data_IF_908672502430
#
_entry.id   IF_908672502430
#
_cell.length_a   1.000
_cell.length_b   1.000
_cell.length_c   1.000
_cell.angle_alpha   90.00
_cell.angle_beta   90.00
_cell.angle_gamma   90.00
#
_symmetry.space_group_name_H-M   'P 1'
#
loop_
_entity.id
_entity.type
_entity.pdbx_description
1 polymer ?
#
# COMPACT_ATOMS: atom_id res chain seq x y z
N UNK A 1 29.56 -0.47 -21.14
CA UNK A 1 29.08 -0.53 -22.34
C UNK A 1 28.06 1.03 -22.57
N UNK A 2 28.04 1.58 -23.46
CA UNK A 2 27.59 2.70 -23.97
C UNK A 2 26.34 2.79 -25.00
N UNK A 3 25.30 2.70 -24.60
CA UNK A 3 24.14 2.54 -25.69
C UNK A 3 24.16 3.82 -26.92
N UNK A 4 23.95 3.17 -28.35
CA UNK A 4 23.77 3.95 -29.12
C UNK A 4 22.65 5.08 -28.86
N UNK A 5 22.82 6.11 -29.97
CA UNK A 5 21.90 7.11 -29.96
C UNK A 5 20.26 6.80 -30.37
N UNK A 6 21.08 6.04 -31.76
CA UNK A 6 19.81 5.78 -32.96
C UNK A 6 19.69 4.26 -33.12
N UNK A 7 18.98 3.86 -33.61
CA UNK A 7 18.96 2.19 -34.04
C UNK A 7 17.70 2.16 -34.83
N UNK A 8 18.00 1.17 -35.70
CA UNK A 8 16.95 0.74 -36.85
C UNK A 8 16.35 -0.67 -36.52
N UNK A 9 15.34 -1.02 -36.49
CA UNK A 9 14.39 -2.13 -36.27
C UNK A 9 14.58 -3.24 -37.54
N UNK A 10 15.07 -4.33 -37.58
CA UNK A 10 15.36 -5.40 -38.47
C UNK A 10 14.68 -6.10 -38.32
N UNK A 11 13.91 -6.96 -38.78
CA UNK A 11 12.54 -8.23 -38.75
C UNK A 11 13.49 -9.33 -39.70
N UNK A 12 13.46 -10.16 -39.05
CA UNK A 12 14.35 -11.24 -39.51
C UNK A 12 13.41 -12.59 -39.36
N UNK A 13 13.20 -13.27 -40.98
CA UNK A 13 12.46 -14.11 -41.00
C UNK A 13 12.55 -15.30 -40.15
N UNK A 14 10.98 -15.22 -39.67
CA UNK A 14 10.84 -16.51 -38.66
C UNK A 14 11.22 -15.80 -37.16
N UNK A 15 11.97 -14.57 -36.63
CA UNK A 15 12.20 -14.50 -35.63
C UNK A 15 11.78 -13.26 -34.80
N UNK A 16 12.17 -12.72 -33.68
CA UNK A 16 11.59 -11.55 -32.71
C UNK A 16 12.09 -10.23 -33.92
N UNK A 17 12.34 -9.26 -34.28
CA UNK A 17 13.13 -8.36 -34.57
C UNK A 17 13.99 -7.71 -33.37
N UNK A 18 15.48 -7.55 -34.61
CA UNK A 18 16.36 -7.18 -33.68
C UNK A 18 16.79 -5.47 -33.52
N UNK A 19 17.08 -4.98 -32.91
CA UNK A 19 17.11 -3.33 -32.99
C UNK A 19 18.95 -3.49 -33.48
N UNK A 20 19.17 -3.17 -34.29
CA UNK A 20 20.51 -2.54 -35.08
C UNK A 20 21.17 -0.68 -34.55
N UNK A 21 22.01 -0.80 -33.60
CA UNK A 21 22.81 0.54 -33.75
C UNK A 21 22.97 1.09 -35.48
N UNK A 22 23.23 2.49 -35.56
CA UNK A 22 23.19 2.89 -36.47
C UNK A 22 24.06 3.39 -36.16
N UNK A 23 25.28 4.05 -37.40
CA UNK A 23 26.95 5.05 -36.74
C UNK A 23 26.41 6.52 -36.91
N UNK A 24 26.85 6.32 -35.60
CA UNK A 24 26.63 8.09 -34.66
C UNK A 24 26.84 9.35 -35.86
N UNK A 25 27.75 9.15 -36.58
CA UNK A 25 27.86 10.38 -37.72
C UNK A 25 26.79 10.73 -38.50
N UNK A 26 26.37 9.56 -38.95
CA UNK A 26 24.53 9.48 -39.75
C UNK A 26 23.71 10.45 -38.77
N UNK A 27 23.62 9.76 -37.68
CA UNK A 27 22.87 10.38 -36.57
C UNK A 27 23.05 12.35 -35.97
N UNK A 28 24.30 12.34 -36.07
CA UNK A 28 24.69 13.32 -35.62
C UNK A 28 24.49 14.50 -37.09
N UNK A 29 25.15 13.92 -38.15
CA UNK A 29 24.72 14.92 -39.00
C UNK A 29 22.94 15.37 -39.43
N UNK A 30 21.84 13.60 -39.34
CA UNK A 30 20.82 14.43 -39.33
C UNK A 30 20.44 15.14 -38.13
N UNK A 31 20.85 15.09 -37.24
CA UNK A 31 20.63 15.79 -36.24
C UNK A 31 20.74 17.48 -36.31
N UNK A 32 22.49 17.50 -36.71
CA UNK A 32 22.58 18.87 -37.06
C UNK A 32 21.89 19.33 -38.78
N UNK A 33 21.58 18.32 -39.36
CA UNK A 33 20.59 19.01 -40.88
C UNK A 33 19.60 19.41 -40.24
N UNK A 34 18.52 19.06 -39.39
CA UNK A 34 16.95 19.64 -38.69
C UNK A 34 17.52 20.35 -38.10
N UNK A 35 19.00 20.41 -37.15
CA UNK A 35 18.61 21.81 -36.22
C UNK A 35 19.10 23.13 -37.01
N UNK A 36 19.88 23.18 -38.38
CA UNK A 36 20.18 24.17 -39.56
C UNK A 36 18.93 24.38 -39.88
N UNK A 37 17.98 23.02 -40.77
CA UNK A 37 16.35 23.68 -40.98
C UNK A 37 15.40 24.49 -39.97
N UNK A 38 15.23 23.71 -38.79
CA UNK A 38 14.57 24.54 -37.98
C UNK A 38 14.97 25.98 -37.17
N UNK A 39 16.15 26.47 -38.26
CA UNK A 39 16.52 27.79 -37.62
C UNK A 39 15.30 28.38 -37.55
N UNK A 40 14.87 28.92 -37.10
CA UNK A 40 13.78 30.65 -36.44
C UNK A 40 14.99 31.61 -35.99
N UNK A 41 15.83 31.55 -37.42
CA UNK A 41 16.64 33.12 -37.19
C UNK A 41 17.61 33.01 -36.28
N UNK A 42 18.36 31.43 -35.23
CA UNK A 42 19.44 31.66 -34.48
C UNK A 42 20.38 30.97 -35.33
N UNK A 43 21.94 31.36 -34.58
CA UNK A 43 22.95 30.70 -35.37
C UNK A 43 23.01 29.15 -34.17
N UNK A 44 23.20 28.38 -34.71
CA UNK A 44 23.75 26.75 -34.33
C UNK A 44 25.27 27.10 -33.70
N UNK A 45 25.18 26.68 -32.40
CA UNK A 45 26.77 27.20 -31.52
C UNK A 45 27.17 25.77 -31.63
N UNK A 46 26.30 24.96 -30.79
CA UNK A 46 27.15 24.02 -30.57
C UNK A 46 25.65 22.63 -30.67
N UNK A 47 26.45 21.18 -30.81
CA UNK A 47 26.06 19.64 -30.77
C UNK A 47 27.06 18.84 -29.86
N UNK A 48 26.43 18.81 -28.75
CA UNK A 48 26.94 17.87 -27.96
C UNK A 48 26.07 16.44 -27.99
N UNK A 49 26.93 14.86 -27.54
CA UNK A 49 25.83 14.01 -27.39
C UNK A 49 26.30 13.70 -25.64
N UNK A 50 25.51 13.58 -25.10
CA UNK A 50 24.97 13.74 -23.33
C UNK A 50 24.65 12.68 -23.25
N UNK A 51 24.85 11.27 -21.77
CA UNK A 51 24.33 10.73 -21.30
C UNK A 51 23.71 10.86 -19.94
N UNK A 52 22.63 10.44 -19.84
CA UNK A 52 22.10 10.62 -18.52
C UNK A 52 21.65 9.50 -17.15
N UNK A 53 22.58 9.28 -16.59
CA UNK A 53 22.78 8.12 -15.65
C UNK A 53 21.38 7.80 -14.85
N UNK A 54 20.77 6.85 -15.55
CA UNK A 54 19.37 6.32 -14.59
C UNK A 54 19.92 5.19 -13.62
N UNK A 55 20.01 5.20 -12.46
CA UNK A 55 19.87 3.64 -11.60
C UNK A 55 18.67 3.37 -11.47
N UNK A 56 18.50 1.77 -12.30
CA UNK A 56 17.64 0.54 -11.68
C UNK A 56 17.89 0.32 -10.43
N UNK A 57 16.83 0.08 -9.52
CA UNK A 57 16.68 -0.50 -8.38
C UNK A 57 15.37 -1.38 -8.07
N UNK A 58 16.28 -2.74 -7.42
CA UNK A 58 15.18 -3.46 -7.47
C UNK A 58 13.97 -3.28 -6.48
N UNK A 59 12.59 -3.28 -6.73
CA UNK A 59 11.32 -3.01 -5.85
C UNK A 59 11.02 -5.03 -5.56
N UNK A 60 11.58 -4.99 -4.30
CA UNK A 60 10.67 -6.53 -3.75
C UNK A 60 11.12 -7.63 -4.52
N UNK A 61 10.30 -8.84 -4.15
CA UNK A 61 10.87 -10.15 -5.56
C UNK A 61 9.87 -9.93 -6.66
N UNK A 62 9.62 -9.06 -6.66
CA UNK A 62 8.35 -8.83 -7.80
C UNK A 62 8.88 -8.64 -9.80
N UNK A 63 10.17 -8.66 -9.55
CA UNK A 63 10.54 -8.36 -10.76
C UNK A 63 10.49 -6.70 -11.53
N UNK A 64 9.76 -5.98 -10.78
CA UNK A 64 9.12 -4.60 -11.10
C UNK A 64 10.81 -3.42 -10.28
N UNK A 65 11.28 -2.33 -10.93
CA UNK A 65 12.39 -1.87 -10.47
C UNK A 65 11.81 -0.34 -10.53
N UNK A 66 12.07 0.50 -9.72
CA UNK A 66 12.39 1.78 -9.55
C UNK A 66 13.47 2.49 -10.62
N UNK A 67 13.31 3.84 -11.40
CA UNK A 67 13.72 4.00 -11.57
C UNK A 67 14.78 5.27 -11.57
N UNK A 68 15.93 5.69 -11.22
CA UNK A 68 15.90 6.74 -10.73
C UNK A 68 17.30 8.10 -11.39
N UNK A 69 16.80 8.95 -11.73
CA UNK A 69 18.18 10.09 -12.71
C UNK A 69 18.85 10.79 -11.75
N UNK A 70 20.13 10.57 -11.96
CA UNK A 70 21.19 11.19 -11.18
C UNK A 70 21.32 12.35 -10.96
N UNK A 71 20.71 12.93 -11.67
CA UNK A 71 20.81 14.98 -12.20
C UNK A 71 19.97 15.71 -11.58
N UNK A 72 18.91 14.76 -11.01
CA UNK A 72 18.08 15.88 -10.11
C UNK A 72 17.24 16.56 -11.01
N UNK A 73 16.85 15.84 -12.25
CA UNK A 73 16.08 16.86 -13.44
C UNK A 73 14.48 16.68 -12.80
N UNK A 74 13.95 15.40 -12.44
CA UNK A 74 12.80 14.77 -11.84
C UNK A 74 13.05 14.61 -10.28
N UNK A 75 11.32 14.72 -10.03
CA UNK A 75 10.79 14.27 -8.73
C UNK A 75 9.64 13.95 -9.00
N UNK A 76 9.53 12.34 -8.05
CA UNK A 76 8.67 11.93 -7.83
C UNK A 76 7.92 11.82 -5.97
N UNK A 77 7.06 12.35 -5.66
CA UNK A 77 6.68 12.23 -4.58
C UNK A 77 5.88 10.41 -4.16
N UNK A 78 6.03 9.98 -3.07
CA UNK A 78 5.85 8.66 -2.73
C UNK A 78 4.90 8.70 -1.14
N UNK A 79 3.87 8.78 -1.03
CA UNK A 79 3.27 8.37 0.67
C UNK A 79 3.36 6.75 0.77
N UNK A 80 4.30 6.71 2.15
CA UNK A 80 4.84 5.52 2.40
C UNK A 80 4.08 5.56 4.11
N UNK A 81 3.84 4.60 4.17
CA UNK A 81 3.40 4.58 6.28
C UNK A 81 4.44 4.15 6.86
N UNK A 82 4.08 4.33 7.99
CA UNK A 82 5.32 4.03 9.03
C UNK A 82 5.45 2.45 9.05
N UNK A 83 6.68 2.19 9.81
CA UNK A 83 6.55 0.28 9.70
C UNK A 83 6.22 -0.09 10.81
N UNK A 84 5.24 -0.83 11.25
CA UNK A 84 4.68 -1.58 12.43
C UNK A 84 4.69 -3.53 12.35
N UNK A 85 4.67 -4.08 13.58
CA UNK A 85 4.56 -5.09 13.31
C UNK A 85 2.77 -5.92 13.44
N UNK A 86 2.21 -5.75 12.73
CA UNK A 86 1.20 -6.42 12.42
C UNK A 86 1.13 -8.39 13.14
N UNK A 87 2.14 -8.84 12.52
CA UNK A 87 2.06 -10.67 12.88
C UNK A 87 2.49 -10.86 14.78
N UNK A 88 2.81 -9.51 15.35
CA UNK A 88 3.01 -9.77 16.66
C UNK A 88 1.77 -9.77 17.47
N UNK A 89 0.39 -9.13 16.56
CA UNK A 89 -0.89 -9.01 17.28
C UNK A 89 -1.68 -10.04 16.97
N UNK A 90 -1.58 -10.54 15.95
CA UNK A 90 -2.22 -12.06 15.19
C UNK A 90 -1.75 -13.66 16.80
N UNK A 91 -0.19 -13.35 16.41
CA UNK A 91 0.21 -14.13 17.35
C UNK A 91 -0.53 -14.11 18.78
N UNK A 92 -0.63 -12.80 19.44
CA UNK A 92 -1.23 -12.72 20.56
C UNK A 92 -2.77 -13.06 20.71
N UNK A 93 -3.50 -12.50 19.91
CA UNK A 93 -4.67 -12.86 19.77
C UNK A 93 -5.34 -14.43 20.35
N UNK A 94 -4.20 -15.73 19.93
CA UNK A 94 -4.17 -16.84 19.69
C UNK A 94 -4.27 -16.87 21.65
N UNK A 95 -3.62 -16.60 21.70
CA UNK A 95 -2.96 -16.52 23.48
C UNK A 95 -4.01 -15.98 24.42
N UNK A 96 -4.92 -15.07 24.24
CA UNK A 96 -6.19 -14.49 25.05
C UNK A 96 -6.90 -15.80 25.41
N UNK A 97 -7.25 -15.24 26.85
CA UNK A 97 -8.32 -16.34 27.60
C UNK A 97 -9.39 -15.60 27.97
N UNK A 98 -9.32 -13.83 28.24
CA UNK A 98 -10.83 -13.45 28.74
C UNK A 98 -11.03 -11.98 27.73
N UNK A 99 -12.44 -12.48 28.48
CA UNK A 99 -13.22 -11.28 27.51
C UNK A 99 -12.31 -9.98 27.44
N UNK A 100 -12.35 -9.08 28.77
CA UNK A 100 -11.50 -7.89 29.23
C UNK A 100 -10.05 -8.31 28.13
N UNK A 101 -9.27 -8.59 27.89
CA UNK A 101 -8.51 -8.91 27.49
C UNK A 101 -8.54 -9.05 26.05
N UNK A 102 -9.18 -9.74 25.52
CA UNK A 102 -9.78 -9.41 24.10
C UNK A 102 -9.85 -8.17 23.43
N UNK A 103 -10.93 -7.57 24.18
CA UNK A 103 -11.53 -5.89 23.84
C UNK A 103 -10.48 -5.05 24.11
N UNK A 104 -9.23 -5.11 24.74
CA UNK A 104 -8.20 -4.64 24.99
C UNK A 104 -7.31 -4.38 23.84
N UNK A 105 -7.11 -6.26 23.28
CA UNK A 105 -6.30 -6.08 22.32
C UNK A 105 -7.14 -5.80 20.89
N UNK A 106 -8.58 -5.78 20.72
CA UNK A 106 -8.97 -5.54 19.92
C UNK A 106 -8.62 -3.72 19.71
N UNK A 107 -9.10 -3.01 20.95
CA UNK A 107 -8.30 -1.65 20.35
C UNK A 107 -6.98 -1.80 19.80
N UNK A 108 -5.85 -1.94 20.51
CA UNK A 108 -4.72 -2.12 20.28
C UNK A 108 -4.61 -2.53 18.77
N UNK A 109 -5.52 -3.09 18.37
CA UNK A 109 -5.71 -3.51 16.77
C UNK A 109 -6.08 -2.27 15.81
N UNK A 110 -6.95 -2.16 16.20
CA UNK A 110 -7.86 -0.85 15.99
C UNK A 110 -6.53 0.45 15.90
N UNK A 111 -5.79 0.95 16.52
CA UNK A 111 -4.79 1.91 17.01
C UNK A 111 -3.64 1.15 16.05
N UNK A 112 -3.14 0.36 15.65
CA UNK A 112 -2.42 0.32 14.83
C UNK A 112 -2.79 0.28 13.56
N UNK A 113 -3.99 -0.40 12.67
CA UNK A 113 -4.61 -0.19 11.77
C UNK A 113 -4.66 1.22 11.64
N UNK A 114 -5.71 2.20 12.46
CA UNK A 114 -5.66 3.72 12.23
C UNK A 114 -4.17 4.32 12.09
N UNK A 115 -3.24 3.66 12.84
CA UNK A 115 -1.75 4.54 12.32
C UNK A 115 -1.34 4.18 11.29
N UNK A 116 -1.29 2.76 10.45
CA UNK A 116 -1.14 2.31 9.23
C UNK A 116 -1.52 3.20 8.35
N UNK A 117 -3.06 4.09 8.91
CA UNK A 117 -3.21 5.04 8.12
C UNK A 117 -2.95 6.64 7.68
N UNK A 118 -2.06 6.83 8.30
CA UNK A 118 -0.55 7.87 8.94
C UNK A 118 0.69 7.88 8.02
N UNK A 119 0.50 8.77 6.83
CA UNK A 119 1.44 8.92 5.96
C UNK A 119 2.44 9.66 6.27
N UNK A 120 3.16 9.15 6.00
CA UNK A 120 4.30 10.48 5.49
C UNK A 120 4.76 10.59 3.95
N UNK A 121 4.54 11.51 3.38
CA UNK A 121 4.70 12.11 2.26
C UNK A 121 6.23 12.27 2.05
N UNK A 122 6.68 11.59 1.14
CA UNK A 122 8.57 11.39 0.44
C UNK A 122 8.52 12.40 -0.69
N UNK A 123 9.20 13.23 -1.04
CA UNK A 123 9.54 13.83 -2.50
C UNK A 123 10.95 12.89 -2.23
N UNK A 124 11.04 12.47 -3.81
CA UNK A 124 12.30 11.64 -3.76
C UNK A 124 13.05 12.60 -5.57
N UNK A 125 14.13 13.25 -4.96
CA UNK A 125 14.75 13.75 -6.63
C UNK A 125 15.45 12.51 -6.95
N UNK A 126 14.92 12.71 -8.76
CA UNK A 126 15.74 11.52 -9.39
C UNK A 126 14.56 10.68 -9.71
N UNK A 127 13.69 10.30 -9.04
CA UNK A 127 12.82 9.06 -8.82
C UNK A 127 11.55 9.16 -10.17
N UNK A 128 12.04 8.92 -11.15
CA UNK A 128 11.00 8.23 -12.38
C UNK A 128 9.83 8.12 -12.10
N UNK A 129 8.28 8.69 -12.16
CA UNK A 129 7.03 8.09 -12.28
C UNK A 129 6.90 8.42 -13.62
N UNK A 130 5.54 7.67 -13.62
CA UNK A 130 4.77 7.82 -15.12
C UNK A 130 5.19 7.20 -15.91
N UNK A 131 5.13 7.74 -17.62
CA UNK A 131 4.81 7.32 -19.04
C UNK A 131 7.07 6.58 -19.35
N UNK A 132 7.55 7.70 -18.81
CA UNK A 132 9.10 8.40 -18.80
C UNK A 132 9.40 6.75 -18.80
N UNK A 133 9.50 6.97 -17.11
CA UNK A 133 9.90 5.79 -16.59
C UNK A 133 9.78 4.48 -17.32
N UNK A 134 8.39 3.70 -18.24
CA UNK A 134 7.81 2.99 -18.89
C UNK A 134 9.08 3.11 -19.84
N UNK A 135 9.07 4.13 -20.55
CA UNK A 135 10.07 4.83 -21.93
C UNK A 135 11.45 4.20 -21.95
N UNK A 136 12.01 4.48 -20.55
CA UNK A 136 13.55 4.57 -20.25
C UNK A 136 13.71 2.84 -19.36
N UNK A 137 13.15 1.87 -18.94
CA UNK A 137 12.81 0.49 -18.74
C UNK A 137 12.62 -0.10 -20.30
N UNK A 138 11.94 0.12 -21.66
CA UNK A 138 12.82 -0.02 -22.50
C UNK A 138 13.42 0.19 -23.22
N UNK A 139 14.52 0.98 -22.77
CA UNK A 139 16.00 1.17 -23.19
C UNK A 139 16.89 0.49 -23.01
N UNK A 140 16.66 -0.57 -21.85
CA UNK A 140 17.41 -1.27 -21.25
C UNK A 140 17.42 -2.82 -22.77
N UNK A 141 16.83 -2.67 -23.19
CA UNK A 141 17.40 -3.68 -24.55
C UNK A 141 18.13 -2.78 -25.22
N UNK A 142 17.90 -1.61 -25.26
CA UNK A 142 18.46 -0.56 -26.81
C UNK A 142 20.11 -1.38 -27.05
N UNK A 143 20.63 -1.51 -27.93
CA UNK A 143 21.71 -1.49 -28.12
C UNK A 143 22.76 -1.06 -28.00
N UNK A 144 23.37 -1.49 -26.79
CA UNK A 144 24.28 -1.18 -26.71
C UNK A 144 25.82 -1.24 -27.27
N UNK A 145 26.63 -0.29 -27.41
CA UNK A 145 28.48 -0.50 -27.37
C UNK A 145 29.25 -1.33 -26.35
N UNK A 146 30.18 -1.69 -27.17
CA UNK A 146 31.21 -2.55 -26.20
C UNK A 146 32.04 -1.55 -25.88
N UNK A 147 32.15 -0.42 -27.07
CA UNK A 147 33.67 0.09 -26.35
C UNK A 147 33.50 1.77 -26.23
N UNK A 148 33.72 2.31 -25.40
CA UNK A 148 33.28 3.83 -24.97
C UNK A 148 33.71 4.77 -25.95
N UNK A 149 32.73 6.12 -26.45
CA UNK A 149 32.85 6.87 -27.35
C UNK A 149 34.09 8.08 -26.44
N UNK A 150 34.75 8.25 -28.08
CA UNK A 150 35.74 9.74 -27.39
C UNK A 150 34.86 10.46 -27.56
N UNK A 151 34.07 10.86 -28.26
CA UNK A 151 33.58 12.50 -27.47
C UNK A 151 32.21 12.33 -26.49
N UNK A 152 32.06 11.34 -26.05
CA UNK A 152 31.52 10.99 -25.14
C UNK A 152 30.87 12.21 -23.67
N UNK A 153 30.47 13.05 -23.35
CA UNK A 153 30.14 14.22 -22.39
C UNK A 153 29.19 13.32 -21.26
N UNK A 154 29.43 12.55 -19.98
CA UNK A 154 28.97 12.27 -18.60
C UNK A 154 29.11 13.24 -17.85
N UNK A 155 27.33 13.31 -17.71
CA UNK A 155 27.36 14.66 -16.81
C UNK A 155 27.07 14.34 -15.18
N UNK A 156 28.48 14.81 -14.37
CA UNK A 156 28.63 14.68 -12.93
C UNK A 156 27.17 14.61 -12.37
N UNK A 157 27.08 13.02 -11.56
CA UNK A 157 25.91 13.05 -10.54
C UNK A 157 25.62 14.10 -9.67
N UNK A 158 24.35 14.95 -9.58
CA UNK A 158 24.17 15.80 -8.66
C UNK A 158 23.34 15.20 -7.45
N UNK A 159 22.75 14.02 -7.44
CA UNK A 159 22.31 13.43 -6.00
C UNK A 159 22.78 12.54 -5.62
N UNK A 160 23.06 13.12 -4.33
CA UNK A 160 24.53 12.14 -3.74
C UNK A 160 23.84 10.84 -2.90
N UNK A 161 23.86 9.39 -3.27
CA UNK A 161 23.64 7.97 -3.22
C UNK A 161 22.59 7.79 -2.31
N UNK A 162 22.97 8.58 -0.34
CA UNK A 162 22.55 7.94 0.88
C UNK A 162 21.41 8.72 0.67
N UNK A 163 21.16 9.46 0.71
CA UNK A 163 19.55 10.54 0.99
C UNK A 163 18.39 9.63 0.10
N UNK A 164 18.85 9.14 -1.50
CA UNK A 164 17.58 8.67 -2.11
C UNK A 164 17.81 7.09 -1.87
N UNK A 165 19.07 6.27 -1.50
CA UNK A 165 19.13 4.56 -1.19
C UNK A 165 18.13 4.75 -0.12
N UNK A 166 18.12 5.75 1.31
CA UNK A 166 17.53 5.45 2.23
C UNK A 166 15.90 5.40 1.82
N UNK A 167 15.46 6.36 1.27
CA UNK A 167 13.92 6.30 0.85
C UNK A 167 13.60 5.45 -0.34
N UNK A 168 14.46 4.57 -1.22
CA UNK A 168 14.25 4.16 -2.19
C UNK A 168 14.20 2.68 -1.33
N UNK A 169 14.97 2.32 -0.39
CA UNK A 169 14.97 1.01 0.32
C UNK A 169 13.47 0.64 0.97
N UNK A 170 12.91 2.19 1.52
CA UNK A 170 11.57 2.17 1.97
C UNK A 170 10.47 1.74 0.87
N UNK A 171 10.65 2.66 -0.16
CA UNK A 171 9.52 1.88 -1.10
C UNK A 171 9.51 0.21 -1.48
N UNK A 172 11.14 -0.13 -1.38
CA UNK A 172 11.02 -1.73 -1.89
C UNK A 172 10.53 -2.89 -0.55
N UNK A 173 11.13 -1.95 0.58
CA UNK A 173 10.36 -2.59 1.99
C UNK A 173 9.05 -3.16 1.68
N UNK A 174 8.29 -1.50 1.23
CA UNK A 174 6.70 -1.74 1.80
C UNK A 174 6.07 -2.04 0.01
N UNK A 175 6.77 -2.16 -0.89
CA UNK A 175 6.59 -3.16 -1.94
C UNK A 175 6.62 -4.77 -1.83
N UNK A 176 7.55 -4.94 -0.91
CA UNK A 176 7.48 -6.49 -0.19
C UNK A 176 5.95 -6.61 0.50
N UNK A 177 6.04 -5.38 1.35
CA UNK A 177 5.25 -5.76 2.67
C UNK A 177 3.47 -4.97 2.07
N UNK A 178 3.11 -5.05 0.95
CA UNK A 178 2.16 -4.67 0.62
C UNK A 178 1.07 -5.81 0.55
N UNK A 179 1.43 -7.10 0.73
CA UNK A 179 0.38 -7.78 1.74
C UNK A 179 -0.26 -7.95 3.06
N UNK A 180 0.11 -5.81 3.68
CA UNK A 180 -0.57 -5.87 4.82
C UNK A 180 -2.16 -6.16 4.65
N UNK A 181 -2.35 -5.60 3.90
CA UNK A 181 -3.96 -5.88 3.70
C UNK A 181 -4.76 -7.37 4.40
N UNK A 182 -3.83 -8.57 3.69
CA UNK A 182 -4.00 -10.08 4.26
C UNK A 182 -3.71 -10.16 5.28
N UNK A 183 -2.42 -9.72 6.06
CA UNK A 183 -2.30 -9.91 7.69
C UNK A 183 -3.38 -8.86 8.37
N UNK A 184 -3.65 -8.01 8.26
CA UNK A 184 -4.87 -7.44 9.09
C UNK A 184 -6.07 -7.76 9.12
N UNK A 185 -6.62 -8.49 7.46
CA UNK A 185 -7.48 -9.59 7.49
C UNK A 185 -7.40 -10.70 8.54
N UNK A 186 -6.48 -11.34 7.96
CA UNK A 186 -5.98 -12.51 8.96
C UNK A 186 -6.05 -12.22 10.22
N UNK A 187 -5.42 -11.12 10.99
CA UNK A 187 -5.72 -10.92 12.53
C UNK A 187 -7.34 -10.44 12.71
N UNK A 188 -7.65 -9.69 12.20
CA UNK A 188 -8.98 -9.47 12.42
C UNK A 188 -10.01 -10.23 12.38
N UNK A 189 -10.09 -11.45 11.60
CA UNK A 189 -10.74 -12.51 11.80
C UNK A 189 -10.32 -13.94 12.77
N UNK A 190 -9.03 -13.88 13.21
CA UNK A 190 -8.71 -14.37 14.41
C UNK A 190 -8.87 -13.64 15.51
N UNK A 191 -9.57 -12.14 15.69
CA UNK A 191 -9.38 -11.51 16.63
C UNK A 191 -10.92 -11.87 17.06
N UNK A 192 -11.99 -11.79 15.96
CA UNK A 192 -13.44 -12.11 16.16
C UNK A 192 -13.67 -13.29 16.64
N UNK A 193 -13.26 -14.58 15.72
CA UNK A 193 -13.24 -15.79 15.93
C UNK A 193 -13.82 -16.06 17.56
N UNK A 194 -11.95 -15.73 17.91
CA UNK A 194 -11.58 -15.86 19.46
C UNK A 194 -12.55 -15.26 20.24
N UNK A 195 -13.45 -14.09 20.19
CA UNK A 195 -14.05 -13.50 20.36
C UNK A 195 -14.93 -14.05 21.01
N UNK A 196 -15.83 -14.99 19.46
CA UNK A 196 -16.77 -15.53 19.44
C UNK A 196 -16.67 -17.05 20.42
N UNK A 197 -15.58 -18.05 20.50
CA UNK A 197 -15.04 -18.83 21.52
C UNK A 197 -14.98 -18.38 22.66
N UNK A 198 -14.52 -17.30 23.27
CA UNK A 198 -14.66 -16.72 24.50
C UNK A 198 -16.23 -16.52 24.82
N UNK A 199 -16.84 -15.65 24.21
CA UNK A 199 -18.13 -15.73 24.30
C UNK A 199 -18.95 -16.71 24.16
N UNK A 200 -19.32 -17.89 23.78
CA UNK A 200 -19.69 -18.99 23.81
C UNK A 200 -19.71 -19.44 25.22
N UNK A 201 -18.47 -19.97 25.64
CA UNK A 201 -17.95 -20.39 26.36
C UNK A 201 -18.75 -19.36 27.65
N UNK A 202 -18.51 -18.64 27.64
CA UNK A 202 -18.99 -17.24 28.96
C UNK A 202 -20.50 -17.12 29.01
N UNK A 203 -21.04 -17.62 27.71
CA UNK A 203 -22.58 -17.15 27.35
C UNK A 203 -22.90 -17.97 28.17
N UNK A 204 -22.56 -19.54 27.48
CA UNK A 204 -22.95 -21.24 27.94
C UNK A 204 -22.87 -21.02 29.56
N UNK A 205 -22.24 -20.72 30.31
CA UNK A 205 -22.17 -20.37 31.68
C UNK A 205 -23.00 -19.68 32.38
N UNK A 206 -23.40 -18.64 31.53
CA UNK A 206 -24.00 -16.95 32.17
C UNK A 206 -25.74 -17.73 32.00
N UNK A 207 -26.12 -18.02 31.02
CA UNK A 207 -27.51 -18.51 30.09
C UNK A 207 -28.05 -19.15 31.75
N UNK A 208 -26.91 -20.62 31.60
CA UNK A 208 -27.37 -21.76 32.61
C UNK A 208 -27.58 -20.93 34.35
N UNK A 209 -26.94 -20.06 34.43
CA UNK A 209 -26.93 -19.58 35.84
C UNK A 209 -28.57 -18.83 35.62
N UNK A 210 -28.19 -17.69 34.91
CA UNK A 210 -30.02 -17.37 34.68
C UNK A 210 -30.89 -18.38 34.79
N UNK A 211 -31.19 -19.49 34.10
CA UNK A 211 -31.80 -20.76 34.04
C UNK A 211 -32.38 -21.26 35.38
N UNK A 212 -30.79 -21.54 36.10
CA UNK A 212 -31.32 -22.07 37.34
C UNK A 212 -31.82 -21.06 38.76
N UNK A 213 -31.68 -19.65 38.26
CA UNK A 213 -31.83 -18.66 39.09
C UNK A 213 -33.56 -18.27 38.58
N UNK A 214 -33.72 -18.12 37.55
CA UNK A 214 -35.09 -18.42 36.93
C UNK A 214 -36.09 -19.35 37.54
N UNK A 215 -35.36 -21.18 37.62
CA UNK A 215 -36.11 -21.66 38.29
C UNK A 215 -36.29 -21.61 39.94
N UNK A 216 -35.36 -21.47 40.72
CA UNK A 216 -35.17 -20.98 42.08
C UNK A 216 -36.21 -19.56 42.53
N UNK A 217 -36.55 -18.69 41.51
CA UNK A 217 -37.41 -17.74 41.29
C UNK A 217 -38.81 -17.74 41.34
N UNK A 218 -39.31 -19.20 40.53
CA UNK A 218 -40.44 -19.70 40.04
C UNK A 218 -40.45 -20.34 41.69
N UNK A 219 -39.75 -21.30 41.86
CA UNK A 219 -40.55 -22.47 43.24
C UNK A 219 -40.31 -21.06 44.44
N UNK A 220 -39.37 -20.31 44.72
CA UNK A 220 -39.81 -19.03 45.64
C UNK A 220 -41.39 -18.44 45.60
N UNK A 221 -41.36 -18.07 44.50
CA UNK A 221 -42.52 -17.65 44.09
C UNK A 221 -44.46 -18.86 44.48
N UNK A 222 -43.79 -20.29 44.42
CA UNK A 222 -45.14 -21.01 44.48
C UNK A 222 -44.42 -21.17 45.96
N UNK A 223 -43.86 -21.15 46.70
CA UNK A 223 -43.87 -21.28 48.45
C UNK A 223 -44.11 -20.24 48.61
N UNK A 224 -44.14 -19.00 48.27
CA UNK A 224 -44.74 -17.51 48.87
C UNK A 224 -46.24 -18.00 48.88
N UNK A 225 -46.91 -17.65 47.42
CA UNK A 225 -48.22 -18.43 47.37
C UNK A 225 -48.77 -19.54 48.25
N UNK A 226 -48.42 -20.15 48.49
CA UNK A 226 -48.67 -21.13 49.42
C UNK A 226 -48.76 -21.07 50.82
N UNK A 227 -47.66 -20.32 51.12
CA UNK A 227 -47.51 -19.76 52.80
C UNK A 227 -48.69 -18.86 52.59
N UNK A 228 -48.79 -18.07 51.81
CA UNK A 228 -49.98 -16.48 51.85
C UNK A 228 -51.09 -17.35 52.15
N UNK A 229 -51.76 -18.27 50.93
CA UNK A 229 -53.08 -19.73 51.20
C UNK A 229 -52.68 -20.19 52.42
N UNK A 230 -51.77 -20.41 52.97
CA UNK A 230 -51.92 -21.16 54.58
C UNK A 230 -52.12 -19.98 55.45
N UNK A 231 -51.44 -18.87 55.15
CA UNK A 231 -51.79 -17.70 56.44
C UNK A 231 -53.47 -17.53 56.14
N UNK A 232 -53.81 -17.31 54.84
CA UNK A 232 -55.31 -16.86 54.64
C UNK A 232 -56.04 -18.33 54.91
N UNK A 233 -56.19 -19.37 55.25
CA UNK A 233 -56.83 -20.59 55.70
C UNK A 233 -56.49 -20.36 57.10
N UNK A 234 -55.74 -20.13 57.63
CA UNK A 234 -55.39 -19.99 59.62
C UNK A 234 -55.94 -18.63 60.39
N UNK A 235 -56.26 -17.58 59.29
CA UNK A 235 -57.34 -16.56 59.82
C UNK A 235 -58.98 -16.92 60.01
N UNK A 236 -58.96 -17.97 59.76
CA UNK A 236 -60.55 -18.59 59.44
C UNK A 236 -60.79 -19.37 60.54
N UNK A 237 -59.63 -19.62 61.74
CA UNK A 237 -59.61 -20.44 62.73
C UNK A 237 -59.15 -19.88 63.79
N UNK A 238 -59.88 -19.76 64.40
CA UNK A 238 -59.82 -18.85 65.83
C UNK A 238 -58.89 -19.95 67.05
N UNK A 239 -57.43 -19.32 66.91
CA UNK A 239 -56.80 -20.31 68.45
C UNK A 239 -55.60 -20.94 67.35
N UNK A 240 -54.34 -19.90 67.13
CA UNK A 240 -52.74 -20.78 67.39
C UNK A 240 -52.19 -19.35 66.80
N UNK A 241 -51.45 -18.66 67.82
CA UNK A 241 -50.53 -17.36 67.80
C UNK A 241 -49.34 -17.50 66.98
N UNK A 242 -48.63 -18.87 67.87
CA UNK A 242 -47.20 -18.94 67.25
C UNK A 242 -47.00 -19.81 66.36
N UNK A 243 -47.99 -20.57 66.39
CA UNK A 243 -48.25 -21.27 64.31
C UNK A 243 -48.38 -19.98 63.02
N UNK A 244 -48.86 -18.93 63.61
CA UNK A 244 -48.78 -17.52 62.76
C UNK A 244 -47.77 -16.83 62.62
N UNK A 245 -47.29 -16.98 63.64
CA UNK A 245 -45.95 -15.92 63.93
C UNK A 245 -44.88 -16.50 62.77
N UNK A 246 -44.59 -18.18 63.40
CA UNK A 246 -43.81 -18.76 62.41
C UNK A 246 -43.92 -18.74 60.92
N UNK A 247 -45.34 -18.38 60.53
CA UNK A 247 -45.53 -18.67 59.26
C UNK A 247 -45.21 -17.34 58.73
N UNK A 248 -45.68 -16.45 59.63
CA UNK A 248 -45.22 -14.72 58.80
C UNK A 248 -43.80 -14.74 59.08
N UNK A 249 -42.83 -14.81 59.87
CA UNK A 249 -41.40 -15.05 59.34
C UNK A 249 -41.10 -16.04 58.27
N UNK A 250 -41.57 -16.95 58.12
CA UNK A 250 -41.05 -17.65 56.96
C UNK A 250 -41.42 -17.21 55.76
N UNK A 251 -42.86 -16.52 55.66
CA UNK A 251 -42.89 -15.61 54.59
C UNK A 251 -42.87 -14.15 53.95
N UNK A 252 -41.98 -13.54 55.24
CA UNK A 252 -40.71 -12.33 55.34
C UNK A 252 -39.71 -13.01 54.95
N UNK A 253 -38.78 -14.06 55.11
CA UNK A 253 -37.71 -14.35 54.87
C UNK A 253 -37.97 -15.07 53.20
N UNK A 254 -39.13 -15.46 52.83
CA UNK A 254 -38.85 -16.12 51.16
C UNK A 254 -39.28 -15.22 50.31
N UNK A 255 -40.00 -14.11 51.08
CA UNK A 255 -39.98 -12.70 50.14
C UNK A 255 -38.62 -11.71 49.89
N UNK A 256 -37.99 -12.15 50.66
CA UNK A 256 -36.54 -11.17 50.70
C UNK A 256 -35.51 -12.26 50.27
N UNK A 257 -35.63 -13.07 50.02
CA UNK A 257 -34.88 -13.69 49.06
C UNK A 257 -35.54 -14.13 47.72
N UNK A 258 -36.48 -14.04 47.90
CA UNK A 258 -37.06 -13.67 46.15
C UNK A 258 -37.15 -12.40 45.15
N UNK A 259 -36.98 -11.50 46.17
CA UNK A 259 -36.14 -9.83 46.38
C UNK A 259 -35.01 -9.67 45.15
N UNK A 260 -33.97 -10.38 46.64
CA UNK A 260 -32.59 -10.94 46.23
C UNK A 260 -32.59 -11.45 44.75
N UNK A 261 -32.87 -12.24 44.49
CA UNK A 261 -32.73 -13.28 43.63
C UNK A 261 -33.36 -12.62 42.31
N UNK A 262 -34.28 -11.82 42.47
CA UNK A 262 -34.77 -10.55 41.45
C UNK A 262 -33.89 -10.01 40.55
N UNK A 263 -33.49 -9.49 42.18
CA UNK A 263 -32.39 -8.17 41.46
C UNK A 263 -31.07 -8.67 41.06
N UNK A 264 -30.77 -9.95 41.61
CA UNK A 264 -29.37 -10.39 40.86
C UNK A 264 -29.54 -10.72 39.01
N UNK A 265 -30.88 -11.53 39.13
CA UNK A 265 -31.16 -11.82 37.79
C UNK A 265 -30.79 -10.81 37.04
N UNK A 266 -31.70 -9.42 37.49
CA UNK A 266 -31.88 -8.09 36.75
C UNK A 266 -30.48 -7.49 36.40
N UNK A 267 -29.48 -7.64 37.65
CA UNK A 267 -28.47 -7.34 37.60
C UNK A 267 -27.28 -8.20 36.78
N UNK A 268 -27.87 -9.37 36.60
CA UNK A 268 -26.41 -10.24 35.20
C UNK A 268 -27.18 -10.12 33.79
N UNK A 269 -28.72 -9.86 33.30
CA UNK A 269 -29.40 -9.20 32.43
C UNK A 269 -28.75 -7.78 31.93
N UNK A 270 -28.58 -7.06 32.75
CA UNK A 270 -28.33 -5.78 32.34
C UNK A 270 -26.61 -5.82 32.32
N UNK A 271 -25.60 -6.78 33.09
CA UNK A 271 -24.20 -6.89 32.83
C UNK A 271 -24.03 -7.42 31.68
N UNK A 272 -25.14 -8.43 31.06
CA UNK A 272 -24.90 -9.35 29.95
C UNK A 272 -25.07 -8.55 28.75
N UNK A 273 -26.16 -7.54 28.79
CA UNK A 273 -26.41 -6.78 28.10
C UNK A 273 -25.82 -5.35 27.62
N UNK A 274 -24.96 -4.87 28.58
CA UNK A 274 -23.42 -3.57 28.25
C UNK A 274 -22.65 -4.63 27.99
N UNK A 275 -22.18 -5.74 28.38
CA UNK A 275 -20.69 -6.64 27.69
C UNK A 275 -21.11 -7.07 26.26
N UNK A 276 -22.33 -7.52 25.37
CA UNK A 276 -22.77 -7.49 24.23
C UNK A 276 -22.66 -6.14 23.49
N UNK A 277 -23.28 -4.94 23.83
CA UNK A 277 -22.78 -3.78 23.53
C UNK A 277 -21.50 -3.27 23.48
N UNK A 278 -20.73 -3.28 24.62
CA UNK A 278 -18.99 -3.12 24.27
C UNK A 278 -18.30 -3.91 23.37
N UNK A 279 -18.83 -5.35 23.36
CA UNK A 279 -18.08 -6.25 21.94
C UNK A 279 -18.41 -5.73 20.38
N UNK A 280 -20.04 -5.17 20.43
CA UNK A 280 -20.31 -4.56 19.08
C UNK A 280 -19.78 -3.55 18.57
N UNK A 281 -19.62 -2.59 19.62
CA UNK A 281 -18.76 -1.19 19.83
C UNK A 281 -17.48 -1.65 18.96
N UNK A 282 -16.70 -2.26 19.96
CA UNK A 282 -15.41 -2.58 19.60
C UNK A 282 -15.47 -3.20 18.29
N UNK A 283 -16.11 -4.01 18.20
CA UNK A 283 -15.87 -5.08 16.73
C UNK A 283 -16.34 -4.69 15.57
N UNK A 284 -17.21 -3.29 15.88
CA UNK A 284 -17.22 -2.44 14.70
C UNK A 284 -15.89 -1.57 14.19
N UNK A 285 -15.40 -1.14 15.34
CA UNK A 285 -14.40 -0.07 15.46
C UNK A 285 -13.59 -0.73 14.30
N UNK A 286 -12.88 -2.01 15.08
CA UNK A 286 -12.17 -2.99 14.16
C UNK A 286 -12.07 -2.66 12.78
N UNK A 287 -13.68 -2.99 12.44
CA UNK A 287 -14.12 -3.54 11.01
C UNK A 287 -13.96 -2.39 10.12
N UNK A 288 -14.03 -0.94 10.76
CA UNK A 288 -14.03 0.17 10.21
C UNK A 288 -12.61 0.72 10.29
N UNK A 289 -11.61 0.47 11.13
CA UNK A 289 -10.25 0.66 10.80
C UNK A 289 -9.52 -0.27 10.00
N UNK A 290 -10.06 -1.71 9.69
CA UNK A 290 -9.30 -2.59 8.84
C UNK A 290 -9.93 -2.00 6.95
N UNK A 291 -11.10 -1.69 7.30
CA UNK A 291 -12.08 -1.08 6.02
C UNK A 291 -10.91 0.35 5.56
N UNK A 292 -10.31 0.98 6.27
CA UNK A 292 -9.70 2.21 5.83
C UNK A 292 -8.21 1.70 5.75
N UNK A 293 -7.79 1.03 6.73
CA UNK A 293 -6.49 0.57 6.15
C UNK A 293 -6.31 -0.12 4.99
N UNK A 294 -7.69 -0.53 4.48
CA UNK A 294 -7.36 -1.42 3.19
C UNK A 294 -7.58 -0.65 1.96
N UNK A 295 -8.47 0.32 2.08
CA UNK A 295 -8.55 1.41 0.62
C UNK A 295 -7.14 1.84 0.90
N UNK A 296 -6.46 2.43 2.07
CA UNK A 296 -5.16 3.27 2.01
C UNK A 296 -4.46 2.38 1.42
N UNK A 297 -4.28 0.96 2.15
CA UNK A 297 -3.05 0.30 1.18
C UNK A 297 -3.09 -0.35 -0.25
N UNK A 298 -4.40 0.31 -0.95
CA UNK A 298 -4.61 -0.13 -2.24
C UNK A 298 -4.44 1.24 -3.06
N UNK A 299 -4.07 2.45 -2.11
CA UNK A 299 -3.61 3.83 -3.01
C UNK A 299 -2.11 3.76 -2.35
N UNK A 300 -1.32 3.36 -0.87
CA UNK A 300 -0.26 2.89 -1.76
C UNK A 300 0.06 1.89 -2.67
N UNK A 301 -0.59 0.62 -3.31
CA UNK A 301 -0.33 -0.29 -4.44
C UNK A 301 -0.15 0.53 -5.68
N UNK A 302 -1.08 1.53 -5.46
CA UNK A 302 -1.58 2.71 -6.67
C UNK A 302 -0.14 3.34 -6.64
N UNK A 303 0.61 3.70 -5.94
CA UNK A 303 1.49 4.75 -5.43
C UNK A 303 2.91 3.84 -5.92
N UNK A 304 2.86 2.86 -5.44
CA UNK A 304 4.05 2.32 -5.85
C UNK A 304 4.05 1.59 -7.53
N UNK A 305 3.10 1.27 -7.64
CA UNK A 305 2.80 1.11 -9.37
C UNK A 305 3.10 2.17 -9.97
N UNK A 306 2.58 3.46 -9.78
CA UNK A 306 2.98 4.66 -10.55
C UNK A 306 4.52 5.07 -10.36
N UNK A 307 5.37 4.47 -9.45
CA UNK A 307 6.73 4.53 -9.67
C UNK A 307 7.35 3.26 -10.08
N UNK A 308 6.78 2.30 -10.13
CA UNK A 308 7.52 1.09 -10.53
C UNK A 308 7.44 0.84 -11.88
N UNK A 309 8.39 -0.06 -12.51
CA UNK A 309 8.17 -0.71 -14.19
C UNK A 309 8.63 -2.23 -13.91
N UNK A 310 8.09 -2.85 -14.78
CA UNK A 310 8.64 -4.14 -15.30
C UNK A 310 10.02 -3.93 -15.77
N UNK A 311 10.87 -5.18 -15.40
CA UNK A 311 12.42 -4.64 -15.75
C UNK A 311 12.07 -6.14 -16.88
N UNK A 312 12.53 -6.62 -17.96
CA UNK A 312 13.45 -7.86 -18.45
C UNK A 312 14.45 -8.18 -17.88
N UNK A 313 15.39 -7.74 -17.19
CA UNK A 313 16.57 -7.96 -17.05
C UNK A 313 16.40 -8.40 -15.20
N UNK A 314 16.13 -9.87 -15.47
CA UNK A 314 16.09 -10.54 -14.41
C UNK A 314 17.31 -10.64 -13.74
N UNK A 315 17.56 -11.04 -12.06
CA UNK A 315 18.29 -11.99 -11.07
C UNK A 315 19.93 -10.77 -10.86
N UNK A 316 19.51 -9.29 -11.36
CA UNK A 316 20.91 -8.70 -10.77
C UNK A 316 20.56 -8.17 -9.26
N UNK A 317 20.55 -8.83 -8.51
CA UNK A 317 20.56 -8.08 -6.87
C UNK A 317 21.13 -6.88 -7.09
N UNK A 318 22.05 -6.55 -7.79
CA UNK A 318 22.99 -4.95 -7.75
C UNK A 318 22.07 -3.94 -8.77
N UNK A 319 22.01 -3.05 -8.03
CA UNK A 319 21.36 -1.79 -9.07
C UNK A 319 22.42 -1.77 -10.28
N UNK A 320 21.37 -1.48 -11.01
CA UNK A 320 22.02 -1.82 -12.73
C UNK A 320 22.01 0.09 -12.86
N UNK A 321 22.78 0.33 -13.78
CA UNK A 321 22.76 1.78 -14.23
C UNK A 321 23.17 2.26 -15.73
N UNK A 322 21.89 2.52 -15.91
CA UNK A 322 21.71 2.66 -17.32
C UNK A 322 21.93 4.28 -18.18
N UNK A 323 22.58 3.96 -19.12
CA UNK A 323 23.02 5.74 -19.20
C UNK A 323 22.04 5.68 -21.00
N UNK A 324 21.08 6.64 -20.62
CA UNK A 324 20.22 7.47 -21.47
C UNK A 324 21.19 8.10 -22.26
N UNK A 325 21.00 7.85 -23.83
CA UNK A 325 21.78 9.08 -24.56
C UNK A 325 20.80 9.94 -25.49
N UNK A 326 21.19 11.18 -25.32
CA UNK A 326 20.61 11.89 -26.22
C UNK A 326 21.57 13.29 -26.70
N UNK A 327 21.02 14.02 -27.42
CA UNK A 327 21.76 15.35 -28.20
C UNK A 327 21.23 16.55 -27.60
N UNK A 328 22.05 17.21 -27.32
CA UNK A 328 21.51 18.44 -27.08
C UNK A 328 22.14 19.21 -28.25
N UNK A 329 21.42 20.80 -28.65
CA UNK A 329 21.61 21.19 -29.70
C UNK A 329 21.31 22.65 -29.01
N UNK A 330 22.45 23.74 -29.29
CA UNK A 330 22.35 25.19 -28.76
C UNK A 330 22.37 25.55 -29.97
N UNK A 331 21.04 26.72 -29.35
CA UNK A 331 21.60 28.02 -30.65
C UNK A 331 21.52 29.54 -30.05
N UNK A 332 22.10 30.27 -30.47
CA UNK A 332 22.06 31.88 -29.77
C UNK A 332 21.35 32.40 -31.00
N UNK A 333 20.44 33.31 -30.45
CA UNK A 333 19.99 34.28 -30.38
C UNK A 333 20.22 35.67 -29.95
N UNK A 334 20.46 37.05 -30.45
CA UNK A 334 20.61 37.97 -29.95
C UNK A 334 21.09 38.16 -28.08
N UNK A 335 22.24 37.30 -28.01
CA UNK A 335 22.60 36.40 -26.58
C UNK A 335 21.58 35.79 -25.27
N UNK A 336 20.78 35.57 -26.28
CA UNK A 336 19.66 34.18 -25.73
C UNK A 336 20.38 32.91 -25.86
N UNK A 337 20.80 32.21 -25.41
CA UNK A 337 21.10 30.89 -25.62
C UNK A 337 19.61 29.76 -25.53
N UNK A 338 19.21 29.33 -26.62
CA UNK A 338 17.54 28.46 -26.55
C UNK A 338 18.78 27.12 -27.18
N UNK A 339 18.10 25.78 -26.09
CA UNK A 339 19.00 24.50 -25.92
C UNK A 339 17.27 23.60 -26.67
N UNK A 340 17.73 22.92 -27.35
CA UNK A 340 16.38 21.39 -27.71
C UNK A 340 17.43 20.42 -27.52
N UNK A 341 16.62 19.56 -26.85
CA UNK A 341 17.44 17.76 -26.36
C UNK A 341 16.75 17.08 -27.97
N UNK A 342 17.43 16.11 -28.33
CA UNK A 342 16.75 15.31 -28.99
C UNK A 342 16.97 13.79 -28.05
N UNK A 343 15.97 13.36 -27.52
CA UNK A 343 16.03 12.26 -27.23
C UNK A 343 16.26 10.75 -28.11
N UNK A 344 16.92 9.48 -27.38
CA UNK A 344 17.08 8.00 -28.39
C UNK A 344 16.63 8.28 -29.19
N UNK A 345 16.92 7.86 -30.91
CA UNK A 345 16.15 7.98 -32.15
C UNK A 345 15.68 6.61 -32.80
N UNK A 346 14.98 6.18 -33.35
CA UNK A 346 14.60 5.71 -34.37
C UNK A 346 14.96 6.32 -35.88
N UNK A 347 15.20 5.23 -36.41
CA UNK A 347 15.29 5.47 -37.86
C UNK A 347 14.24 4.57 -38.69
N UNK A 348 13.50 5.35 -39.53
CA UNK A 348 12.42 5.11 -40.09
C UNK A 348 12.51 5.36 -41.80
N UNK A 349 12.44 4.10 -42.43
CA UNK A 349 12.80 4.43 -43.79
C UNK A 349 11.90 5.03 -44.41
N UNK A 350 12.34 6.28 -44.92
CA UNK A 350 11.37 6.77 -45.51
C UNK A 350 10.99 6.44 -46.81
N UNK A 351 9.70 6.25 -47.34
CA UNK A 351 8.91 5.91 -48.72
C UNK A 351 9.19 6.54 -49.91
N UNK A 352 10.08 7.88 -49.74
CA UNK A 352 9.97 8.95 -50.58
C UNK A 352 12.11 8.59 -50.66
N UNK A 353 12.59 9.10 -51.85
CA UNK A 353 13.58 9.08 -52.16
C UNK A 353 14.23 10.32 -51.52
N UNK A 354 15.18 10.77 -50.45
CA UNK A 354 15.92 11.78 -49.61
C UNK A 354 16.82 12.49 -50.97
N UNK A 355 16.57 13.84 -50.93
CA UNK A 355 17.19 14.60 -51.47
C UNK A 355 18.31 15.33 -50.60
N UNK A 356 19.25 16.14 -51.36
CA UNK A 356 20.76 16.23 -50.87
C UNK A 356 20.46 18.12 -50.00
N UNK A 357 19.97 18.17 -50.17
CA UNK A 357 19.57 19.70 -49.18
C UNK A 357 18.21 20.18 -49.42
N UNK A 358 17.42 20.23 -50.11
CA UNK A 358 16.12 21.32 -50.72
C UNK A 358 14.74 20.58 -50.14
N UNK A 359 15.32 19.02 -49.92
CA UNK A 359 14.08 18.01 -49.65
C UNK A 359 14.75 17.05 -48.51
N UNK A 360 15.24 17.80 -47.60
CA UNK A 360 15.79 16.72 -46.50
C UNK A 360 14.67 16.90 -45.75
N UNK A 361 14.13 15.50 -45.97
CA UNK A 361 13.11 14.52 -44.69
C UNK A 361 13.93 13.74 -43.69
N UNK A 362 14.23 14.15 -42.21
CA UNK A 362 14.85 13.81 -41.39
C UNK A 362 14.06 12.51 -41.10
N UNK A 363 14.55 11.19 -41.09
CA UNK A 363 14.49 10.07 -41.44
C UNK A 363 14.12 9.10 -39.92
N UNK A 364 14.56 10.09 -38.74
CA UNK A 364 14.91 9.82 -37.38
C UNK A 364 13.73 10.41 -36.66
N UNK A 365 12.86 9.61 -35.96
CA UNK A 365 11.46 9.88 -34.75
C UNK A 365 12.18 9.12 -33.26
N UNK A 366 11.78 10.13 -32.12
CA UNK A 366 12.09 10.31 -31.01
C UNK A 366 11.37 8.32 -30.73
N UNK A 367 12.85 7.66 -29.92
CA UNK A 367 12.42 6.37 -29.87
C UNK A 367 11.55 5.87 -29.06
N UNK A 368 10.82 6.89 -28.10
CA UNK A 368 9.61 6.21 -27.62
C UNK A 368 8.97 8.13 -27.66
N UNK A 369 7.78 8.38 -27.98
CA UNK A 369 7.75 10.01 -27.31
C UNK A 369 7.29 10.40 -26.08
N UNK A 370 7.09 9.54 -25.32
CA UNK A 370 7.21 9.89 -23.97
C UNK A 370 8.64 10.47 -23.26
N UNK A 371 9.75 9.70 -24.18
CA UNK A 371 11.14 10.52 -23.89
C UNK A 371 10.90 11.83 -24.42
N UNK A 372 10.63 12.12 -24.66
CA UNK A 372 10.23 14.18 -25.55
C UNK A 372 10.55 15.20 -24.05
N UNK A 373 9.62 14.18 -23.39
CA UNK A 373 9.05 15.31 -21.92
C UNK A 373 10.02 15.29 -21.12
N UNK A 374 11.22 14.70 -21.20
CA UNK A 374 12.45 14.40 -20.40
C UNK A 374 13.32 16.09 -20.03
#
# INVERSE_FOLDING_TARGET
MVPATAVRVIDILGGTPIEQAIPEDYTLAAVVLDALESRNNGELQFVLKCYLPVRMTVLGRSGRVALMERMGLVLATVEIPESRDLDSVAERASSVTDIDAALSLIDDAAMLLDEITRFEVITVPGLLSSRTAVAISRLTRWPSRDTEEPYAIVLPEVIESNTTENALSRIAFWADHLHIDRSAEVMTNELEERLRELLSTSGGSTDSRIARLNERIVRLQREVEYLESRLHSLDTLEKRSAIRDEIEAQLEARRRALLHDKERRRQMIASSTTLSKQIEEHTARLRDALCRAQQRAQELRQTIESVSVSSVTGDSDVGLTILVPFIITGYSRKGVLGVRVFPPLRFEDPEGRVGRRRDFVNPFRPADPALSDL
#
